data_IF_294639065533
#
_entry.id   IF_294639065533
#
_cell.length_a   1.000
_cell.length_b   1.000
_cell.length_c   1.000
_cell.angle_alpha   90.00
_cell.angle_beta   90.00
_cell.angle_gamma   90.00
#
_symmetry.space_group_name_H-M   'P 1'
#
loop_
_entity.id
_entity.type
_entity.pdbx_description
1 polymer ?
#
# COMPACT_ATOMS: atom_id res chain seq x y z
N UNK A 1 14.68 4.82 -9.96
CA UNK A 1 14.05 5.48 -8.62
C UNK A 1 12.91 4.74 -8.86
N UNK A 2 12.61 4.18 -7.71
CA UNK A 2 11.29 3.18 -7.26
C UNK A 2 9.69 3.98 -7.44
N UNK A 3 9.79 5.53 -7.11
CA UNK A 3 9.04 6.12 -7.20
C UNK A 3 7.76 6.20 -8.29
N UNK A 4 6.58 5.81 -8.68
CA UNK A 4 5.72 5.63 -9.33
C UNK A 4 4.80 6.46 -9.75
N UNK A 5 4.74 6.84 -11.26
CA UNK A 5 3.85 8.36 -11.34
C UNK A 5 2.73 8.32 -11.27
N UNK A 6 1.39 9.72 -11.33
CA UNK A 6 0.07 9.47 -11.46
C UNK A 6 -0.42 8.57 -12.37
N UNK A 7 -1.45 8.03 -12.13
CA UNK A 7 -2.25 7.05 -12.69
C UNK A 7 -2.60 7.89 -14.48
N UNK A 8 -2.71 7.93 -15.11
CA UNK A 8 -3.01 8.58 -16.85
C UNK A 8 -4.17 9.25 -16.72
N UNK A 9 -5.27 8.95 -15.89
CA UNK A 9 -7.04 9.59 -15.83
C UNK A 9 -6.78 10.48 -14.50
N UNK A 10 -5.87 10.53 -13.90
CA UNK A 10 -5.71 11.32 -12.54
C UNK A 10 -5.05 12.56 -13.34
N UNK A 11 -6.24 13.40 -13.78
CA UNK A 11 -5.68 14.68 -14.63
C UNK A 11 -6.68 15.47 -13.65
N UNK A 12 -5.94 17.05 -14.04
CA UNK A 12 -7.09 17.93 -13.04
C UNK A 12 -8.25 18.52 -13.44
N UNK A 13 -8.59 17.68 -14.65
CA UNK A 13 -10.05 17.84 -15.02
C UNK A 13 -11.08 17.10 -14.41
N UNK A 14 -10.43 15.76 -14.19
CA UNK A 14 -10.81 14.73 -13.20
C UNK A 14 -11.45 15.13 -11.94
N UNK A 15 -10.02 15.42 -11.21
CA UNK A 15 -10.40 16.22 -9.75
C UNK A 15 -11.54 17.37 -9.39
N UNK A 16 -11.54 17.80 -10.81
CA UNK A 16 -12.04 18.91 -10.55
C UNK A 16 -14.00 18.57 -10.94
N UNK A 17 -13.59 17.73 -11.92
CA UNK A 17 -15.19 17.06 -11.54
C UNK A 17 -16.17 15.89 -10.67
N UNK A 18 -14.92 16.07 -9.95
CA UNK A 18 -15.28 15.36 -8.68
C UNK A 18 -15.44 16.27 -7.81
N UNK A 19 -15.73 17.67 -7.84
CA UNK A 19 -15.57 18.47 -6.94
C UNK A 19 -14.10 18.89 -6.27
N UNK A 20 -13.17 18.04 -6.30
CA UNK A 20 -12.06 18.30 -5.87
C UNK A 20 -11.00 19.60 -6.09
N UNK A 21 -10.99 20.74 -5.40
CA UNK A 21 -9.70 21.65 -5.42
C UNK A 21 -8.52 21.54 -5.11
N UNK A 22 -8.59 20.22 -4.22
CA UNK A 22 -7.04 19.61 -3.61
C UNK A 22 -7.15 18.05 -3.62
N UNK A 23 -6.20 17.76 -3.62
CA UNK A 23 -6.07 15.95 -4.00
C UNK A 23 -6.45 15.40 -2.51
N UNK A 24 -7.49 14.92 -2.52
CA UNK A 24 -7.81 14.20 -1.11
C UNK A 24 -7.00 13.62 -0.40
N UNK A 25 -6.04 13.81 0.67
CA UNK A 25 -4.83 13.18 1.46
C UNK A 25 -6.00 13.03 2.81
N UNK A 26 -5.73 11.67 3.12
CA UNK A 26 -6.00 10.87 4.71
C UNK A 26 -6.89 9.78 4.22
N UNK A 27 -7.60 9.33 5.26
CA UNK A 27 -8.69 8.54 5.45
C UNK A 27 -9.90 8.78 4.77
N UNK A 28 -11.20 7.73 4.12
CA UNK A 28 -12.33 7.93 3.39
C UNK A 28 -12.13 7.80 1.95
N UNK A 29 -13.30 7.61 1.47
CA UNK A 29 -13.74 6.92 0.15
C UNK A 29 -13.13 7.18 -0.52
N UNK A 30 -12.38 8.54 -1.10
CA UNK A 30 -12.02 9.26 -1.88
C UNK A 30 -10.22 9.29 -1.77
N UNK A 31 -10.01 8.47 -0.54
CA UNK A 31 -8.02 8.51 -0.38
C UNK A 31 -7.57 7.67 -1.38
N UNK A 32 -8.03 6.61 -2.03
CA UNK A 32 -7.32 5.88 -3.13
C UNK A 32 -7.17 6.88 -4.37
N UNK A 33 -7.37 8.04 -4.45
CA UNK A 33 -7.20 9.06 -5.46
C UNK A 33 -5.89 9.79 -5.36
N UNK A 34 -5.25 9.60 -4.57
CA UNK A 34 -4.34 9.92 -3.94
C UNK A 34 -3.12 9.39 -4.54
N UNK A 35 -3.11 7.98 -4.55
CA UNK A 35 -1.91 6.38 -4.77
C UNK A 35 -1.72 7.33 -5.86
N UNK A 36 -0.48 6.57 -6.17
CA UNK A 36 0.69 6.27 -7.57
C UNK A 36 0.91 5.38 -7.73
N UNK A 37 1.28 4.47 -8.95
CA UNK A 37 1.86 3.68 -9.45
C UNK A 37 2.56 3.04 -8.24
N UNK A 38 2.30 2.02 -7.67
CA UNK A 38 3.59 1.03 -6.46
C UNK A 38 4.15 0.40 -7.13
N UNK A 39 5.52 1.35 -7.62
CA UNK A 39 6.89 1.07 -7.98
C UNK A 39 7.62 0.50 -7.48
N UNK A 40 7.65 0.33 -6.23
CA UNK A 40 8.20 -0.72 -4.98
C UNK A 40 8.86 -1.75 -5.82
N UNK A 41 7.88 -2.59 -6.08
CA UNK A 41 8.19 -4.09 -6.55
C UNK A 41 9.11 -4.12 -7.72
N UNK A 42 9.17 -3.34 -8.84
CA UNK A 42 10.34 -3.31 -10.20
C UNK A 42 11.10 -3.01 -9.86
N UNK A 43 11.38 -2.08 -8.98
CA UNK A 43 12.66 -1.22 -8.63
C UNK A 43 13.68 -1.81 -7.84
N UNK A 44 12.65 -3.05 -6.81
CA UNK A 44 13.60 -4.19 -6.07
C UNK A 44 14.11 -4.67 -7.11
N UNK A 45 13.03 -5.94 -8.42
CA UNK A 45 13.24 -6.82 -9.33
C UNK A 45 14.70 -6.47 -9.50
N UNK A 46 14.60 -4.67 -10.18
CA UNK A 46 15.66 -4.20 -10.92
C UNK A 46 16.95 -4.21 -10.43
N UNK A 47 17.22 -3.72 -9.01
CA UNK A 47 18.06 -3.66 -7.93
C UNK A 47 18.61 -5.15 -8.12
N UNK A 48 17.67 -6.10 -7.87
CA UNK A 48 18.11 -7.72 -7.72
C UNK A 48 18.69 -7.99 -8.89
N UNK A 49 18.21 -8.13 -9.79
CA UNK A 49 18.76 -8.45 -11.37
C UNK A 49 20.21 -7.93 -11.80
N UNK A 50 19.64 -6.50 -11.57
CA UNK A 50 21.52 -5.75 -11.96
C UNK A 50 22.38 -6.20 -10.87
N UNK A 51 22.25 -6.34 -9.39
CA UNK A 51 23.84 -6.44 -8.55
C UNK A 51 23.70 -7.50 -7.46
N UNK A 52 22.30 -7.99 -7.51
CA UNK A 52 22.42 -9.22 -6.75
C UNK A 52 22.84 -10.70 -7.56
N UNK A 53 22.63 -11.23 -6.22
CA UNK A 53 23.40 -12.94 -6.49
C UNK A 53 22.47 -13.92 -6.09
N UNK A 54 21.21 -14.03 -5.87
CA UNK A 54 20.16 -14.75 -5.09
C UNK A 54 19.62 -14.86 -6.03
N UNK A 55 18.34 -15.74 -5.86
CA UNK A 55 17.03 -15.73 -7.20
C UNK A 55 16.20 -14.86 -5.72
N UNK A 56 15.29 -14.54 -6.64
CA UNK A 56 13.70 -13.85 -5.84
C UNK A 56 13.82 -15.03 -4.60
N UNK A 57 13.22 -16.04 -5.04
CA UNK A 57 12.58 -17.39 -3.78
C UNK A 57 13.48 -17.06 -2.48
N UNK A 58 14.81 -17.08 -2.77
CA UNK A 58 15.61 -17.05 -1.71
C UNK A 58 15.42 -15.34 -1.14
N UNK A 59 15.77 -14.30 -1.50
CA UNK A 59 15.44 -13.44 -0.79
C UNK A 59 13.96 -12.83 -0.49
N UNK A 60 13.04 -13.31 -1.09
CA UNK A 60 11.30 -13.64 0.01
C UNK A 60 11.39 -14.01 1.25
N UNK A 61 12.07 -15.12 0.93
CA UNK A 61 11.72 -16.22 1.93
C UNK A 61 11.58 -16.11 3.36
N UNK A 62 12.89 -15.19 3.78
CA UNK A 62 12.07 -14.46 5.34
C UNK A 62 11.16 -13.88 5.75
N UNK A 63 10.53 -12.37 4.31
CA UNK A 63 9.39 -12.36 4.13
C UNK A 63 8.07 -13.11 4.56
N UNK A 64 7.93 -14.24 3.88
CA UNK A 64 7.24 -14.83 3.73
C UNK A 64 7.09 -15.99 4.90
N UNK A 65 7.93 -16.40 5.64
CA UNK A 65 7.92 -17.10 6.73
C UNK A 65 7.58 -16.14 7.98
N UNK A 66 7.66 -15.04 8.13
CA UNK A 66 7.27 -14.00 8.81
C UNK A 66 5.66 -13.28 8.43
N UNK A 67 5.42 -13.54 7.39
CA UNK A 67 3.72 -13.32 7.18
C UNK A 67 2.96 -14.41 7.63
N UNK A 68 3.13 -15.50 7.24
CA UNK A 68 2.48 -16.94 7.91
C UNK A 68 2.67 -16.88 9.54
N UNK A 69 4.01 -17.06 10.10
CA UNK A 69 3.85 -17.61 10.65
C UNK A 69 3.68 -15.94 12.34
N UNK A 70 3.76 -14.96 12.05
CA UNK A 70 3.67 -13.92 12.43
C UNK A 70 4.77 -13.67 13.36
N UNK A 71 4.74 -11.88 14.31
CA UNK A 71 5.72 -11.45 14.63
C UNK A 71 5.18 -10.82 16.07
N UNK A 72 6.30 -11.01 16.99
CA UNK A 72 5.54 -10.39 18.19
C UNK A 72 5.59 -8.34 17.79
N UNK A 73 4.24 -7.92 17.54
CA UNK A 73 4.42 -6.09 17.49
C UNK A 73 4.74 -5.22 18.56
N UNK A 74 5.41 -3.70 18.02
CA UNK A 74 5.82 -3.46 19.22
C UNK A 74 4.76 -2.09 19.30
N UNK A 75 4.11 -1.45 20.74
CA UNK A 75 3.39 -1.44 21.45
C UNK A 75 2.14 0.03 20.55
N UNK A 76 3.59 0.75 19.71
CA UNK A 76 2.97 1.86 18.78
C UNK A 76 2.10 0.90 17.54
N UNK A 77 2.69 -0.46 16.77
CA UNK A 77 1.43 -0.79 16.00
C UNK A 77 0.30 -1.66 16.57
N UNK A 78 0.24 -2.31 17.67
CA UNK A 78 -0.48 -2.85 18.57
C UNK A 78 -1.79 -1.30 18.58
N UNK A 79 -1.35 -0.21 18.86
CA UNK A 79 -1.96 1.05 19.21
C UNK A 79 -2.72 1.16 17.86
N UNK A 80 -1.83 1.11 16.59
CA UNK A 80 -2.51 1.42 15.35
C UNK A 80 -3.45 0.24 14.80
N UNK A 81 -3.64 -0.97 15.23
CA UNK A 81 -4.61 -1.59 14.91
C UNK A 81 -5.40 -1.51 15.60
N UNK A 82 -5.58 -0.92 16.52
CA UNK A 82 -6.67 -0.91 18.21
C UNK A 82 -7.03 0.12 17.39
N UNK A 83 -7.09 1.04 16.52
CA UNK A 83 -7.68 2.46 16.16
C UNK A 83 -8.81 2.16 15.61
N UNK A 84 -9.94 2.81 15.93
CA UNK A 84 -11.00 2.62 15.83
C UNK A 84 -11.57 3.07 14.20
N UNK A 85 -10.35 4.15 13.85
CA UNK A 85 -10.84 4.26 12.54
C UNK A 85 -9.95 3.08 11.48
N UNK A 86 -9.40 2.29 11.88
CA UNK A 86 -9.32 1.08 10.99
C UNK A 86 -10.13 0.51 10.41
N UNK A 87 -11.20 -0.10 10.83
CA UNK A 87 -11.96 -1.20 10.22
C UNK A 87 -12.90 0.00 9.58
N UNK A 88 -13.42 0.73 10.07
CA UNK A 88 -14.15 1.92 8.93
C UNK A 88 -13.43 2.28 7.86
N UNK A 89 -12.33 2.40 7.65
CA UNK A 89 -11.32 2.61 6.45
C UNK A 89 -10.92 1.23 5.53
N UNK A 90 -10.70 0.20 6.22
CA UNK A 90 -10.84 -1.27 5.51
C UNK A 90 -12.43 -1.42 4.47
N UNK A 91 -13.49 -0.78 5.39
CA UNK A 91 -14.81 -1.35 5.00
C UNK A 91 -15.48 -0.54 3.76
N UNK A 92 -14.59 0.86 3.43
CA UNK A 92 -14.54 1.56 2.20
C UNK A 92 -14.14 0.87 0.80
N UNK A 93 -13.40 0.10 0.93
CA UNK A 93 -12.83 -0.84 0.03
C UNK A 93 -12.65 -2.38 -0.07
N UNK A 94 -13.80 -2.64 -0.69
CA UNK A 94 -14.56 -4.44 -0.25
C UNK A 94 -13.60 -4.99 -1.82
N UNK A 95 -13.10 -6.08 -1.63
CA UNK A 95 -13.67 -7.14 0.12
C UNK A 95 -13.01 -6.46 1.41
N UNK A 96 -12.27 -5.70 1.08
CA UNK A 96 -12.07 -4.99 2.34
C UNK A 96 -10.74 -5.49 2.90
N UNK A 97 -9.96 -5.00 3.48
CA UNK A 97 -9.08 -5.03 4.59
C UNK A 97 -9.12 -6.42 5.33
N UNK A 98 -10.36 -6.36 6.23
CA UNK A 98 -11.58 -7.07 7.36
C UNK A 98 -10.77 -8.63 6.58
N UNK A 99 -11.12 -9.06 5.75
CA UNK A 99 -10.94 -10.52 5.00
C UNK A 99 -10.04 -10.90 4.96
N UNK A 100 -9.08 -9.90 4.53
CA UNK A 100 -7.31 -10.32 3.74
C UNK A 100 -6.59 -10.24 5.47
N UNK A 101 -6.75 -9.12 6.60
CA UNK A 101 -6.13 -9.33 7.78
C UNK A 101 -6.32 -9.30 8.58
N UNK A 102 -7.64 -10.16 8.63
CA UNK A 102 -8.11 -10.28 9.91
C UNK A 102 -9.36 -11.68 9.80
#
# INVERSE_FOLDING_TARGET
SGQGTAPRKATVEYFKSLGQDEIPTGPGPLAHLSFTLPGVVDAYLSLLERYGTKSVGEILAPSIQYAERGIPNYDYMLDRLKSPMTIPQFDEYPPGGTDVFY
#
